data_IF_039297928042
#
_entry.id   IF_039297928042
#
_cell.length_a   1.000
_cell.length_b   1.000
_cell.length_c   1.000
_cell.angle_alpha   90.00
_cell.angle_beta   90.00
_cell.angle_gamma   90.00
#
_symmetry.space_group_name_H-M   'P 1'
#
loop_
_entity.id
_entity.type
_entity.pdbx_description
1 polymer ?
#
# COMPACT_ATOMS: atom_id res chain seq x y z
N UNK A 1 -12.38 2.74 2.33
CA UNK A 1 -13.34 1.62 3.20
C UNK A 1 -13.89 2.65 3.61
N UNK A 2 -15.27 2.12 4.20
CA UNK A 2 -16.65 2.83 5.39
C UNK A 2 -16.68 2.30 6.10
N UNK A 3 -17.30 2.94 7.38
CA UNK A 3 -17.91 2.15 8.75
C UNK A 3 -19.05 3.00 8.83
N UNK A 4 -19.90 2.54 9.62
CA UNK A 4 -21.04 2.82 10.35
C UNK A 4 -20.80 3.11 11.41
N UNK A 5 -20.96 4.43 12.36
CA UNK A 5 -21.06 4.81 13.77
C UNK A 5 -22.03 3.65 13.93
N UNK A 6 -21.73 2.78 15.50
CA UNK A 6 -22.80 2.20 15.95
C UNK A 6 -23.76 3.28 17.40
N UNK A 7 -22.87 4.00 17.76
CA UNK A 7 -22.74 5.03 19.05
C UNK A 7 -22.32 6.76 18.46
N UNK A 8 -22.85 7.30 19.23
CA UNK A 8 -22.39 8.98 19.23
C UNK A 8 -20.86 8.82 19.71
N UNK A 9 -20.05 9.65 18.79
CA UNK A 9 -18.64 9.05 19.51
C UNK A 9 -17.77 10.25 18.90
N UNK A 10 -16.78 11.14 19.79
CA UNK A 10 -16.33 12.64 19.49
C UNK A 10 -14.90 11.65 19.12
N UNK A 11 -14.22 12.59 17.66
CA UNK A 11 -13.32 11.83 17.40
C UNK A 11 -12.49 13.48 16.94
N UNK A 12 -11.15 13.79 17.06
CA UNK A 12 -10.59 14.93 16.89
C UNK A 12 -11.46 15.65 17.03
N UNK A 13 -11.94 15.93 18.45
CA UNK A 13 -12.82 17.19 18.89
C UNK A 13 -14.51 17.29 17.95
N UNK A 14 -14.53 16.41 16.41
CA UNK A 14 -15.85 16.53 16.36
C UNK A 14 -16.39 15.24 16.73
N UNK A 15 -17.93 15.90 17.19
CA UNK A 15 -18.96 14.55 17.08
C UNK A 15 -19.49 13.99 15.90
N UNK A 16 -19.83 12.55 15.90
CA UNK A 16 -19.87 11.65 14.93
C UNK A 16 -21.14 11.17 15.45
N UNK A 17 -22.46 11.30 15.09
CA UNK A 17 -23.28 10.40 15.49
C UNK A 17 -23.79 8.77 14.69
N UNK A 18 -24.14 8.27 15.91
CA UNK A 18 -25.01 7.37 15.71
C UNK A 18 -26.02 7.22 13.69
N UNK A 19 -24.93 5.70 13.13
CA UNK A 19 -25.51 5.79 12.21
C UNK A 19 -24.85 6.62 11.02
N UNK A 20 -23.92 7.49 11.20
CA UNK A 20 -23.29 8.48 9.77
C UNK A 20 -22.09 7.44 9.56
N UNK A 21 -21.88 7.87 8.45
CA UNK A 21 -20.63 7.21 7.94
C UNK A 21 -19.15 8.12 7.67
N UNK A 22 -18.56 7.03 7.88
CA UNK A 22 -17.03 7.23 8.39
C UNK A 22 -16.74 7.02 7.20
N UNK A 23 -15.70 7.54 6.23
CA UNK A 23 -14.40 7.23 5.44
C UNK A 23 -13.43 7.32 5.89
N UNK A 24 -12.63 5.76 5.19
CA UNK A 24 -11.16 5.85 5.78
C UNK A 24 -10.66 5.75 4.68
N UNK A 25 -9.41 7.21 4.40
CA UNK A 25 -8.96 7.33 3.34
C UNK A 25 -7.24 6.80 3.80
N UNK A 26 -6.96 5.50 3.59
CA UNK A 26 -5.93 4.70 3.90
C UNK A 26 -4.73 5.71 3.27
N UNK A 27 -4.79 6.04 2.11
CA UNK A 27 -4.04 6.14 1.07
C UNK A 27 -3.37 7.86 2.10
N UNK A 28 -4.33 8.69 2.75
CA UNK A 28 -3.88 10.26 3.43
C UNK A 28 -3.48 9.71 4.26
N UNK A 29 -3.72 8.46 5.35
CA UNK A 29 -3.13 7.91 6.26
C UNK A 29 -1.59 7.30 6.40
N UNK A 30 -1.48 6.76 4.69
CA UNK A 30 -0.04 6.60 4.63
C UNK A 30 0.69 7.70 4.28
N UNK A 31 0.22 8.92 3.97
CA UNK A 31 0.95 10.49 4.01
C UNK A 31 1.18 11.09 4.88
N UNK A 32 0.63 10.60 5.94
CA UNK A 32 0.39 12.05 7.17
C UNK A 32 1.50 11.96 8.11
N UNK A 33 2.12 13.10 7.98
CA UNK A 33 3.39 13.63 8.51
C UNK A 33 3.28 13.59 10.13
N UNK A 34 2.82 13.56 10.92
CA UNK A 34 2.47 13.49 12.09
C UNK A 34 3.13 11.98 12.91
N UNK A 35 2.73 10.99 11.80
CA UNK A 35 3.02 9.77 12.45
C UNK A 35 4.06 9.24 11.20
N UNK A 36 4.32 9.43 10.19
CA UNK A 36 4.89 8.38 9.13
C UNK A 36 5.98 9.59 8.61
N UNK A 37 7.18 9.98 9.40
CA UNK A 37 8.51 10.41 8.64
C UNK A 37 8.55 10.56 7.43
N UNK A 38 8.72 11.54 6.58
CA UNK A 38 9.02 11.53 5.27
C UNK A 38 7.98 10.86 4.36
N UNK A 39 6.75 10.63 4.66
CA UNK A 39 6.09 9.78 3.79
C UNK A 39 6.17 9.99 2.50
N UNK A 40 6.34 10.96 2.12
CA UNK A 40 5.98 10.93 0.43
C UNK A 40 7.43 10.59 -0.40
N UNK A 41 8.65 10.41 0.48
CA UNK A 41 9.87 9.84 -0.06
C UNK A 41 9.64 7.99 -0.19
N UNK A 42 9.77 7.51 -1.18
CA UNK A 42 10.28 6.32 -1.53
C UNK A 42 11.56 6.06 -0.46
N UNK A 43 11.72 5.16 0.32
CA UNK A 43 12.19 4.40 1.33
C UNK A 43 12.44 3.25 1.73
N UNK A 44 13.26 2.01 1.05
CA UNK A 44 13.36 0.64 1.82
C UNK A 44 13.89 0.75 3.46
N UNK A 45 14.71 1.55 3.63
CA UNK A 45 14.94 1.30 4.63
C UNK A 45 14.79 2.37 6.08
N UNK A 46 13.15 2.31 5.81
CA UNK A 46 12.37 3.08 7.02
C UNK A 46 12.37 2.17 8.20
N UNK A 47 12.93 2.86 9.34
CA UNK A 47 12.68 2.21 10.41
C UNK A 47 11.55 1.50 11.18
N UNK A 48 9.92 1.84 10.33
CA UNK A 48 8.78 1.45 10.56
C UNK A 48 8.58 0.61 9.29
N UNK A 49 8.76 -0.23 8.68
CA UNK A 49 8.31 -0.31 7.29
C UNK A 49 6.81 -0.97 7.36
N UNK A 50 6.26 -1.56 8.68
CA UNK A 50 5.11 -1.80 8.73
C UNK A 50 3.98 -0.79 8.95
N UNK A 51 4.48 0.50 9.67
CA UNK A 51 3.32 1.01 9.90
C UNK A 51 3.02 2.17 8.71
N UNK A 52 2.46 0.89 8.00
CA UNK A 52 1.37 1.43 6.73
C UNK A 52 -0.13 0.74 7.15
N UNK A 53 -0.85 1.64 6.28
CA UNK A 53 -2.58 1.55 6.55
C UNK A 53 -3.11 0.57 5.09
N UNK A 54 -1.96 -0.02 4.46
CA UNK A 54 -2.11 -0.82 3.15
C UNK A 54 -3.17 -2.04 2.98
N UNK A 55 -2.69 -2.52 4.32
CA UNK A 55 -4.16 -3.88 4.71
C UNK A 55 -4.71 -3.49 6.20
N UNK A 56 -5.36 -2.16 5.76
CA UNK A 56 -6.24 -1.84 7.01
C UNK A 56 -5.92 -1.58 8.14
N UNK A 57 -6.70 -1.52 9.23
CA UNK A 57 -6.59 -1.33 10.88
C UNK A 57 -7.40 -2.09 11.53
N UNK A 58 -7.65 -2.24 12.57
CA UNK A 58 -8.85 -3.01 13.31
C UNK A 58 -8.88 -4.38 13.28
N UNK A 59 -10.11 -4.89 13.02
CA UNK A 59 -11.07 -5.71 13.27
C UNK A 59 -11.40 -6.69 12.20
N UNK A 60 -10.90 -5.30 11.19
CA UNK A 60 -11.46 -5.44 9.67
C UNK A 60 -9.47 -5.54 8.68
N UNK A 61 -8.58 -5.79 9.73
CA UNK A 61 -7.42 -5.81 9.06
C UNK A 61 -7.44 -7.26 8.25
N UNK A 62 -6.54 -7.27 6.73
CA UNK A 62 -6.52 -8.01 6.07
C UNK A 62 -5.53 -9.35 6.32
N UNK A 63 -7.10 -10.30 7.06
CA UNK A 63 -6.70 -11.71 6.96
C UNK A 63 -5.03 -12.38 6.08
N UNK A 64 -4.78 -11.76 4.92
CA UNK A 64 -4.02 -12.21 3.98
C UNK A 64 -2.71 -11.83 4.37
N UNK A 65 -2.85 -11.12 4.87
CA UNK A 65 -1.59 -9.90 5.09
C UNK A 65 -0.17 -10.50 5.16
N UNK A 66 -0.21 -11.44 5.82
CA UNK A 66 1.43 -12.23 6.52
C UNK A 66 1.50 -12.77 4.99
N UNK A 67 0.87 -13.92 4.01
CA UNK A 67 0.72 -14.28 3.16
C UNK A 67 1.37 -13.34 1.99
N UNK A 68 0.86 -12.14 1.70
CA UNK A 68 1.10 -11.17 1.14
C UNK A 68 2.31 -10.75 1.15
N UNK A 69 2.59 -10.36 2.38
CA UNK A 69 4.12 -10.12 2.43
C UNK A 69 5.11 -11.40 2.41
N UNK A 70 4.77 -12.10 2.50
CA UNK A 70 5.77 -13.55 2.28
C UNK A 70 6.05 -14.05 0.62
N UNK A 71 4.83 -13.42 0.04
CA UNK A 71 4.75 -14.16 -1.60
C UNK A 71 5.62 -12.73 -1.95
N UNK A 72 5.33 -11.44 -1.67
CA UNK A 72 6.18 -10.60 -2.40
C UNK A 72 7.60 -11.08 -1.97
N UNK A 73 7.92 -10.97 -1.02
CA UNK A 73 9.38 -11.12 -0.12
C UNK A 73 10.38 -12.48 -1.49
N UNK A 74 9.41 -13.52 -1.48
CA UNK A 74 9.92 -15.10 -2.81
C UNK A 74 10.27 -14.23 -4.06
N UNK A 75 8.77 -13.48 -4.42
CA UNK A 75 8.89 -13.18 -5.85
C UNK A 75 10.46 -12.13 -5.95
N UNK A 76 10.16 -10.94 -4.96
CA UNK A 76 11.30 -10.36 -5.15
C UNK A 76 12.86 -11.07 -5.11
N UNK A 77 12.98 -11.59 -4.37
CA UNK A 77 14.29 -12.44 -4.01
C UNK A 77 14.46 -13.25 -5.18
N UNK A 78 13.33 -13.87 -6.17
CA UNK A 78 13.35 -15.16 -7.24
C UNK A 78 13.43 -13.47 -8.42
N UNK A 79 13.09 -12.75 -8.72
CA UNK A 79 13.63 -11.94 -9.86
C UNK A 79 14.79 -11.50 -9.51
N UNK A 80 15.07 -10.60 -8.58
CA UNK A 80 16.77 -10.16 -8.11
C UNK A 80 17.64 -11.32 -8.48
N UNK A 81 17.55 -12.34 -8.17
CA UNK A 81 18.69 -13.49 -8.47
C UNK A 81 18.32 -13.86 -9.83
N UNK A 82 17.14 -13.80 -11.14
CA UNK A 82 17.46 -14.16 -12.21
C UNK A 82 17.48 -12.78 -12.74
N UNK A 83 16.95 -11.73 -12.81
CA UNK A 83 17.54 -10.54 -13.29
C UNK A 83 18.28 -9.60 -12.22
N UNK A 84 19.25 -9.63 -12.85
CA UNK A 84 19.94 -8.67 -12.11
C UNK A 84 19.59 -6.95 -11.91
N UNK A 85 19.55 -6.64 -13.35
CA UNK A 85 18.92 -5.40 -13.71
C UNK A 85 17.93 -5.56 -14.83
N UNK A 86 16.74 -4.90 -14.33
CA UNK A 86 15.50 -4.48 -14.73
C UNK A 86 15.48 -2.94 -15.26
N UNK A 87 15.36 -2.12 -16.02
CA UNK A 87 15.27 -0.68 -16.49
C UNK A 87 13.47 -0.32 -16.97
N UNK A 88 13.03 0.37 -16.05
CA UNK A 88 11.73 0.71 -16.97
C UNK A 88 12.09 1.77 -17.95
N UNK A 89 11.27 1.61 -19.22
CA UNK A 89 11.90 2.11 -20.37
C UNK A 89 10.87 3.00 -21.15
N UNK A 90 9.23 3.01 -20.28
CA UNK A 90 8.54 4.67 -20.29
C UNK A 90 7.47 4.54 -19.52
N UNK A 91 6.57 5.50 -19.46
CA UNK A 91 5.59 5.87 -18.71
C UNK A 91 4.38 4.47 -18.12
N UNK A 92 4.13 3.99 -17.48
CA UNK A 92 3.15 2.96 -17.05
C UNK A 92 1.89 3.39 -17.14
N UNK A 93 1.18 2.62 -17.92
CA UNK A 93 -0.51 2.67 -18.09
C UNK A 93 -0.82 2.27 -16.80
N UNK A 94 -1.96 3.10 -16.46
CA UNK A 94 -3.02 2.98 -15.45
C UNK A 94 -4.64 2.29 -15.24
N UNK A 95 -4.68 1.69 -14.87
CA UNK A 95 -6.15 1.22 -14.57
C UNK A 95 -6.91 2.16 -14.24
N UNK A 96 -7.95 2.67 -15.30
CA UNK A 96 -8.94 4.11 -15.01
C UNK A 96 -10.18 3.00 -14.02
N UNK A 97 -9.81 3.36 -12.45
CA UNK A 97 -10.52 3.04 -11.13
C UNK A 97 -10.19 3.70 -10.08
N UNK A 98 -11.30 4.27 -9.43
CA UNK A 98 -11.43 4.54 -8.06
C UNK A 98 -11.29 3.76 -6.93
N UNK A 99 -11.42 2.57 -7.33
CA UNK A 99 -11.53 1.34 -6.46
C UNK A 99 -10.36 0.61 -6.11
N UNK A 100 -9.75 0.07 -7.61
CA UNK A 100 -8.76 -0.66 -7.73
C UNK A 100 -7.94 -0.02 -8.08
N UNK A 101 -6.56 0.83 -7.97
CA UNK A 101 -5.57 1.53 -8.65
C UNK A 101 -4.18 0.20 -8.69
N UNK A 102 -3.75 0.13 -10.19
CA UNK A 102 -3.26 -1.11 -10.22
C UNK A 102 -2.74 0.11 -11.82
N UNK A 103 -1.82 -0.68 -12.30
CA UNK A 103 -1.35 -0.95 -13.95
C UNK A 103 -1.59 -1.54 -14.89
N UNK A 104 -1.94 -1.75 -15.64
CA UNK A 104 -2.07 -2.20 -17.32
C UNK A 104 -0.89 -2.85 -17.82
N UNK A 105 0.41 -1.74 -17.63
CA UNK A 105 1.63 -2.27 -18.73
C UNK A 105 2.60 -1.31 -17.86
N UNK A 106 3.52 -2.05 -17.77
CA UNK A 106 4.75 -0.71 -16.99
C UNK A 106 6.21 -1.22 -18.62
N UNK A 107 6.39 -0.90 -19.27
CA UNK A 107 7.39 -0.94 -20.25
C UNK A 107 8.65 -1.28 -19.55
N UNK A 108 9.81 -2.52 -19.93
CA UNK A 108 10.63 -2.37 -19.23
C UNK A 108 11.36 -3.49 -19.90
N UNK A 109 13.05 -3.22 -19.80
CA UNK A 109 13.88 -3.98 -20.47
C UNK A 109 15.01 -5.02 -19.60
N UNK A 110 15.35 -5.88 -19.80
CA UNK A 110 16.10 -6.91 -18.91
C UNK A 110 17.50 -6.88 -19.78
N UNK A 111 18.37 -6.50 -19.20
CA UNK A 111 19.76 -6.47 -20.30
C UNK A 111 20.12 -8.15 -20.15
N UNK A 112 20.03 -8.84 -18.71
CA UNK A 112 20.80 -9.91 -18.46
C UNK A 112 19.85 -10.63 -17.81
N UNK A 113 19.93 -12.36 -17.59
CA UNK A 113 19.42 -12.98 -16.74
C UNK A 113 20.55 -13.94 -16.63
N UNK A 114 20.81 -14.10 -15.09
CA UNK A 114 21.51 -14.99 -14.73
C UNK A 114 21.08 -16.49 -15.16
N UNK A 115 21.64 -17.26 -15.57
CA UNK A 115 21.46 -18.85 -15.25
C UNK A 115 21.05 -19.60 -13.68
N UNK A 116 20.09 -19.89 -13.72
CA UNK A 116 19.89 -20.60 -12.79
C UNK A 116 20.48 -22.02 -12.11
#
# INVERSE_FOLDING_TARGET
MRRTAKQDVVLGGKTIKAGEKVLMWYVSGNRDEEVIPEPNRYNIERERPRQHLSFGFGIHRCVGNRLAELQLKIIWEEILRRFPEIKVTGEPERVFSSFVKGYTRLPVIIPHKNKL
#
